data_IF_299371589776
#
_entry.id   IF_299371589776
#
_cell.length_a   1.000
_cell.length_b   1.000
_cell.length_c   1.000
_cell.angle_alpha   90.00
_cell.angle_beta   90.00
_cell.angle_gamma   90.00
#
_symmetry.space_group_name_H-M   'P 1'
#
loop_
_entity.id
_entity.type
_entity.pdbx_description
1 polymer ?
#
# COMPACT_ATOMS: atom_id res chain seq x y z
N UNK A 1 5.31 23.85 -18.88
CA UNK A 1 5.18 22.11 -18.13
C UNK A 1 4.09 21.61 -18.63
N UNK A 2 4.41 19.78 -19.38
CA UNK A 2 3.30 19.55 -19.22
C UNK A 2 2.22 19.15 -18.71
N UNK A 3 0.95 18.76 -19.25
CA UNK A 3 0.13 18.80 -17.99
C UNK A 3 -0.79 17.08 -18.47
N UNK A 4 -1.13 16.38 -17.87
CA UNK A 4 -1.67 15.06 -18.40
C UNK A 4 -3.05 14.89 -17.64
N UNK A 5 -4.21 15.49 -18.19
CA UNK A 5 -5.41 15.84 -17.37
C UNK A 5 -6.37 14.75 -17.57
N UNK A 6 -5.85 13.60 -18.64
CA UNK A 6 -7.08 12.02 -18.27
C UNK A 6 -5.77 10.87 -18.09
N UNK A 7 -4.98 11.26 -17.08
CA UNK A 7 -4.46 10.01 -16.67
C UNK A 7 -4.45 9.31 -15.44
N UNK A 8 -4.97 8.18 -15.56
CA UNK A 8 -5.83 7.48 -14.57
C UNK A 8 -4.96 6.30 -13.67
N UNK A 9 -3.75 6.04 -14.82
CA UNK A 9 -2.56 4.96 -13.71
C UNK A 9 -1.35 5.98 -14.28
N UNK A 10 -0.57 5.38 -12.45
CA UNK A 10 0.74 6.14 -12.98
C UNK A 10 1.60 5.23 -12.07
N UNK A 11 2.51 4.07 -13.62
CA UNK A 11 3.41 3.48 -12.88
C UNK A 11 4.68 3.92 -13.32
N UNK A 12 5.49 3.84 -12.20
CA UNK A 12 7.14 4.18 -12.51
C UNK A 12 8.12 3.20 -11.84
N UNK A 13 9.17 2.95 -12.83
CA UNK A 13 10.00 1.81 -12.22
C UNK A 13 11.42 2.82 -12.17
N UNK A 14 12.32 2.47 -10.97
CA UNK A 14 13.66 3.25 -10.87
C UNK A 14 13.88 4.51 -11.00
N UNK A 15 12.33 5.23 -10.52
CA UNK A 15 12.08 6.60 -10.15
C UNK A 15 12.38 7.20 -9.09
N UNK A 16 12.70 8.22 -8.41
CA UNK A 16 12.57 8.63 -7.22
C UNK A 16 11.34 9.31 -6.58
N UNK A 17 11.37 9.44 -5.60
CA UNK A 17 9.90 9.85 -4.79
C UNK A 17 9.82 11.91 -5.38
N UNK A 18 10.63 12.10 -5.19
CA UNK A 18 10.43 13.53 -5.68
C UNK A 18 10.29 13.74 -7.46
N UNK A 19 10.60 13.10 -8.25
CA UNK A 19 10.02 13.15 -9.53
C UNK A 19 8.78 12.70 -9.60
N UNK A 20 8.30 11.28 -8.86
CA UNK A 20 6.99 11.00 -8.71
C UNK A 20 5.83 12.08 -8.23
N UNK A 21 6.12 12.48 -6.86
CA UNK A 21 5.29 13.80 -6.49
C UNK A 21 5.36 15.04 -7.35
N UNK A 22 6.47 15.38 -8.30
CA UNK A 22 6.27 16.05 -9.46
C UNK A 22 5.35 15.80 -10.12
N UNK A 23 5.15 14.63 -10.73
CA UNK A 23 4.27 14.47 -12.03
C UNK A 23 3.08 14.27 -11.26
N UNK A 24 2.73 13.80 -9.96
CA UNK A 24 1.45 13.51 -9.33
C UNK A 24 0.84 14.78 -9.02
N UNK A 25 1.62 16.03 -9.15
CA UNK A 25 0.81 17.12 -8.78
C UNK A 25 0.70 17.89 -10.08
N UNK A 26 1.28 17.44 -11.36
CA UNK A 26 0.86 17.98 -12.77
C UNK A 26 -0.42 17.25 -13.27
N UNK A 27 -0.73 16.32 -12.57
CA UNK A 27 -2.23 15.93 -12.87
C UNK A 27 -3.55 16.51 -12.67
N UNK A 28 -4.70 16.12 -12.78
CA UNK A 28 -5.70 16.50 -12.91
C UNK A 28 -6.71 16.19 -11.65
N UNK A 29 -5.88 15.28 -10.58
CA UNK A 29 -6.70 14.58 -9.76
C UNK A 29 -7.60 13.09 -10.33
N UNK A 30 -7.45 13.07 -11.54
CA UNK A 30 -7.95 11.81 -12.15
C UNK A 30 -7.08 10.33 -11.84
N UNK A 31 -5.92 9.91 -11.18
CA UNK A 31 -4.91 9.22 -10.66
C UNK A 31 -6.32 7.94 -10.17
N UNK A 32 -6.39 7.31 -10.04
CA UNK A 32 -6.71 5.83 -9.43
C UNK A 32 -5.55 4.58 -9.40
N UNK A 33 -4.75 4.89 -10.05
CA UNK A 33 -3.51 3.70 -9.25
C UNK A 33 -2.46 4.66 -9.80
N UNK A 34 -1.79 4.42 -8.38
CA UNK A 34 -0.36 4.73 -8.15
C UNK A 34 0.93 4.00 -8.13
N UNK A 35 1.20 3.62 -8.68
CA UNK A 35 2.81 2.37 -8.95
C UNK A 35 3.74 3.03 -9.04
N UNK A 36 4.91 2.67 -7.51
CA UNK A 36 6.01 3.54 -7.53
C UNK A 36 6.84 2.44 -7.63
N UNK A 37 7.75 1.95 -7.79
CA UNK A 37 8.85 0.90 -7.45
C UNK A 37 10.16 2.14 -7.59
N UNK A 38 11.06 2.79 -6.04
CA UNK A 38 12.16 3.44 -5.99
C UNK A 38 13.01 2.49 -4.84
N UNK A 39 14.31 2.79 -5.16
CA UNK A 39 15.34 2.45 -4.01
C UNK A 39 15.12 3.85 -3.24
N UNK A 40 15.56 4.35 -3.31
CA UNK A 40 15.53 5.49 -2.42
C UNK A 40 13.88 6.07 -1.79
N UNK A 41 14.55 6.30 -0.27
CA UNK A 41 13.22 6.38 0.47
C UNK A 41 13.60 8.19 1.10
N UNK A 42 14.01 8.98 0.24
CA UNK A 42 14.32 10.62 0.66
C UNK A 42 12.56 10.65 -0.10
N UNK A 43 12.25 12.21 0.84
CA UNK A 43 11.13 12.72 0.46
C UNK A 43 9.69 12.07 0.61
N UNK A 44 9.60 10.62 1.44
CA UNK A 44 8.27 9.98 1.27
C UNK A 44 7.41 10.99 2.00
N UNK A 45 7.52 11.61 3.11
CA UNK A 45 6.32 12.33 3.78
C UNK A 45 6.36 14.19 2.47
N UNK A 46 6.98 14.23 1.59
CA UNK A 46 6.29 15.15 0.90
C UNK A 46 5.62 14.10 -0.47
N UNK A 47 5.98 13.50 -0.67
CA UNK A 47 5.33 12.36 -1.95
C UNK A 47 3.74 11.57 -1.34
N UNK A 48 4.07 11.07 -0.28
CA UNK A 48 2.51 11.01 0.52
C UNK A 48 1.36 11.93 0.63
N UNK A 49 1.83 13.19 0.71
CA UNK A 49 1.15 14.53 0.58
C UNK A 49 0.70 14.69 -0.29
N UNK A 50 1.50 14.68 -1.54
CA UNK A 50 0.92 14.72 -2.89
C UNK A 50 -0.27 13.18 -3.54
N UNK A 51 -0.22 12.78 -2.87
CA UNK A 51 -1.22 11.25 -3.12
C UNK A 51 -2.18 12.24 -2.26
N UNK A 52 -2.28 12.19 -1.04
CA UNK A 52 -3.44 12.66 -0.31
C UNK A 52 -4.07 14.02 -0.70
N UNK A 53 -3.55 14.95 -1.56
CA UNK A 53 -3.99 16.55 -1.85
C UNK A 53 -4.30 16.65 -3.99
N UNK A 54 -3.48 15.15 -4.43
CA UNK A 54 -3.51 15.18 -5.75
C UNK A 54 -4.66 13.94 -6.02
N UNK A 55 -4.15 13.37 -5.68
CA UNK A 55 -5.30 11.94 -5.52
C UNK A 55 -6.76 12.14 -4.79
N UNK A 56 -8.17 12.28 -5.24
CA UNK A 56 -8.78 12.02 -4.33
C UNK A 56 -9.72 10.63 -5.11
N UNK A 57 -9.34 10.38 -5.90
CA UNK A 57 -9.69 8.81 -6.38
C UNK A 57 -9.17 8.02 -6.11
N UNK A 58 -7.75 7.72 -5.60
CA UNK A 58 -6.58 6.95 -5.40
C UNK A 58 -7.60 5.70 -4.70
N UNK A 59 -7.39 4.55 -5.29
CA UNK A 59 -7.41 2.81 -5.21
C UNK A 59 -6.64 1.65 -4.96
N UNK A 60 -5.24 2.17 -5.29
CA UNK A 60 -4.22 1.61 -5.32
C UNK A 60 -2.94 2.60 -5.10
N UNK A 61 -2.10 2.04 -4.55
CA UNK A 61 -0.99 3.16 -4.21
C UNK A 61 0.07 2.55 -3.19
N UNK A 62 1.06 2.44 -3.62
CA UNK A 62 2.94 2.00 -3.46
C UNK A 62 2.87 3.46 -2.00
N UNK A 63 3.06 2.73 -0.87
CA UNK A 63 3.62 3.55 0.00
C UNK A 63 5.01 3.14 0.65
N UNK A 64 6.18 4.13 0.51
CA UNK A 64 7.58 4.12 0.98
C UNK A 64 7.36 4.57 2.78
N UNK A 65 7.23 3.48 3.92
CA UNK A 65 7.06 3.87 5.14
C UNK A 65 7.99 3.47 6.20
N UNK A 66 8.32 4.29 7.42
CA UNK A 66 9.34 4.42 8.19
C UNK A 66 8.86 5.15 9.56
N UNK A 67 9.38 5.29 10.28
CA UNK A 67 8.69 5.58 11.65
C UNK A 67 8.25 7.47 12.00
N UNK A 68 9.17 8.08 11.03
CA UNK A 68 9.22 9.12 10.63
C UNK A 68 7.79 10.01 9.98
N UNK A 69 7.24 8.71 9.10
CA UNK A 69 6.14 9.22 8.32
C UNK A 69 4.65 8.71 9.09
N UNK A 70 4.81 8.16 9.79
CA UNK A 70 3.65 7.32 10.29
C UNK A 70 2.30 8.00 10.57
N UNK A 71 2.57 9.89 10.86
CA UNK A 71 1.50 10.15 10.70
C UNK A 71 1.03 11.02 9.28
N UNK A 72 1.59 11.22 8.71
CA UNK A 72 1.40 10.76 7.08
C UNK A 72 0.47 9.70 6.14
N UNK A 73 0.78 8.34 7.16
CA UNK A 73 -0.31 7.13 6.66
C UNK A 73 -1.31 7.22 7.21
N UNK A 74 -1.58 7.95 8.40
CA UNK A 74 -2.76 7.95 9.13
C UNK A 74 -3.70 8.98 8.30
N UNK A 75 -3.31 9.74 8.01
CA UNK A 75 -3.98 11.33 6.97
C UNK A 75 -4.00 10.66 5.35
N UNK A 76 -3.27 9.53 5.17
CA UNK A 76 -3.86 8.87 3.55
C UNK A 76 -4.81 8.56 3.94
N UNK A 77 -4.81 7.08 4.93
CA UNK A 77 -5.72 6.38 5.59
C UNK A 77 -7.53 7.14 5.62
N UNK A 78 -7.28 8.14 6.49
CA UNK A 78 -8.89 8.93 6.49
C UNK A 78 -9.14 9.76 5.40
N UNK A 79 -7.85 10.17 4.39
CA UNK A 79 -8.54 11.37 3.12
C UNK A 79 -9.07 10.18 2.20
N UNK A 80 -8.28 9.13 1.86
CA UNK A 80 -8.18 8.32 0.49
C UNK A 80 -9.76 7.74 1.10
N UNK A 81 -10.87 7.59 1.19
CA UNK A 81 -11.57 6.69 1.13
C UNK A 81 -12.00 5.68 0.44
N UNK A 82 -11.11 5.73 -1.47
CA UNK A 82 -11.58 4.68 -2.29
C UNK A 82 -10.61 3.65 -1.97
N UNK A 83 -8.89 4.01 -0.82
CA UNK A 83 -8.05 2.80 -1.21
C UNK A 83 -8.70 1.50 -1.30
N UNK A 84 -8.59 0.62 -1.90
CA UNK A 84 -8.46 -0.72 -2.00
C UNK A 84 -7.46 -1.34 -1.68
N UNK A 85 -6.30 -1.07 -2.29
CA UNK A 85 -5.26 -1.96 -2.43
C UNK A 85 -3.86 -0.81 -1.70
N UNK A 86 -3.16 -1.57 -0.65
CA UNK A 86 -1.97 -0.47 -0.09
C UNK A 86 -0.67 -1.36 -0.60
N UNK A 87 0.25 -1.16 -1.46
CA UNK A 87 1.88 -1.74 -1.23
C UNK A 87 2.53 -0.99 0.00
N UNK A 88 2.96 -1.71 0.55
CA UNK A 88 3.87 -0.98 1.99
C UNK A 88 5.47 -1.32 1.60
N UNK A 89 5.70 -0.72 1.54
CA UNK A 89 7.40 -0.90 1.49
C UNK A 89 8.08 0.04 2.33
N UNK A 90 8.80 -0.66 3.61
CA UNK A 90 8.76 -0.28 4.41
C UNK A 90 10.64 -0.67 4.73
N UNK A 91 10.96 0.74 5.17
CA UNK A 91 12.78 0.92 5.60
C UNK A 91 12.65 1.10 6.99
N UNK A 92 13.89 -0.22 7.37
CA UNK A 92 14.73 0.24 8.60
C UNK A 92 15.89 1.03 8.79
N UNK A 93 15.56 1.84 9.65
CA UNK A 93 17.00 2.69 9.90
C UNK A 93 17.55 2.02 10.54
N UNK A 94 19.12 1.98 10.81
CA UNK A 94 20.10 1.58 11.01
C UNK A 94 19.52 1.75 12.45
N UNK A 95 19.37 0.74 13.50
CA UNK A 95 20.13 0.60 14.80
C UNK A 95 18.36 1.40 15.40
N UNK A 96 17.53 1.82 14.25
CA UNK A 96 16.06 1.62 14.96
C UNK A 96 14.94 0.43 14.54
N UNK A 97 14.66 0.10 15.55
CA UNK A 97 13.41 -0.84 15.58
C UNK A 97 12.38 0.05 15.07
N UNK A 98 11.82 -0.95 13.43
CA UNK A 98 9.97 -0.21 13.24
C UNK A 98 9.23 -0.13 14.25
N UNK A 99 8.26 0.88 14.38
CA UNK A 99 7.45 0.72 15.28
C UNK A 99 5.52 0.14 15.21
N UNK A 100 6.26 -1.35 14.78
CA UNK A 100 5.46 -1.93 13.98
C UNK A 100 3.97 -2.14 14.96
N UNK A 101 3.71 -2.30 16.58
CA UNK A 101 2.78 -2.04 16.96
C UNK A 101 1.91 -0.99 16.96
N UNK A 102 2.72 0.25 16.79
CA UNK A 102 2.24 1.47 16.78
C UNK A 102 1.33 1.49 14.93
N UNK A 103 2.02 1.25 14.16
CA UNK A 103 1.77 0.94 12.21
C UNK A 103 0.88 0.35 12.17
N UNK A 104 0.31 -0.77 13.03
CA UNK A 104 -0.72 -1.93 12.63
C UNK A 104 -2.19 -1.35 13.57
N UNK A 105 -2.09 -0.41 14.09
CA UNK A 105 -2.58 0.53 15.48
C UNK A 105 -3.54 1.07 14.46
N UNK A 106 -2.28 2.03 13.39
CA UNK A 106 -2.96 2.75 12.69
C UNK A 106 -3.75 2.20 11.34
N UNK A 107 -3.04 0.97 10.79
CA UNK A 107 -4.15 0.25 9.78
C UNK A 107 -5.58 -0.02 10.23
N UNK A 108 -5.36 -1.05 11.47
CA UNK A 108 -7.19 -1.15 12.12
C UNK A 108 -7.62 -0.30 12.07
N UNK A 109 -7.65 0.84 12.85
CA UNK A 109 -8.49 1.74 13.55
C UNK A 109 -9.01 2.90 12.47
N UNK A 110 -7.59 3.24 11.30
CA UNK A 110 -8.24 4.46 10.33
C UNK A 110 -8.34 3.84 9.40
N UNK A 111 -7.80 2.53 9.03
CA UNK A 111 -8.43 2.20 7.02
C UNK A 111 -9.48 2.15 6.67
N UNK A 112 -10.08 2.98 5.95
CA UNK A 112 -11.04 2.65 5.12
C UNK A 112 -11.96 1.41 5.13
N UNK A 113 -13.02 1.08 5.04
CA UNK A 113 -13.81 -0.01 4.69
C UNK A 113 -14.06 -0.66 3.32
N UNK A 114 -13.11 0.06 2.48
CA UNK A 114 -12.83 0.16 1.24
C UNK A 114 -11.59 -0.68 1.05
N UNK A 115 -10.42 -0.23 1.96
CA UNK A 115 -9.16 -1.09 1.79
C UNK A 115 -9.28 -3.37 2.65
N UNK A 116 -9.05 -3.27 1.59
CA UNK A 116 -8.67 -4.96 1.66
C UNK A 116 -7.55 -6.44 1.35
N UNK A 117 -7.04 -5.17 0.66
CA UNK A 117 -5.78 -5.59 -0.13
C UNK A 117 -4.52 -5.21 0.30
N UNK A 118 -3.32 -5.58 0.99
CA UNK A 118 -2.14 -5.56 1.69
C UNK A 118 -0.95 -5.92 0.83
N UNK A 119 -0.02 -5.65 0.01
CA UNK A 119 0.92 -5.90 -0.16
C UNK A 119 2.33 -5.74 0.95
N UNK A 120 3.23 -6.61 1.44
CA UNK A 120 3.45 -6.13 2.38
C UNK A 120 5.02 -7.22 2.46
N UNK A 121 6.32 -7.00 3.54
CA UNK A 121 7.15 -7.71 4.01
C UNK A 121 6.96 -8.11 5.28
N UNK A 122 6.59 -9.17 4.86
CA UNK A 122 6.02 -9.85 7.12
C UNK A 122 7.07 -10.24 7.84
N UNK A 123 8.48 -9.98 7.22
CA UNK A 123 9.80 -10.80 7.84
C UNK A 123 10.12 -9.52 8.89
N UNK A 124 9.36 -8.17 8.44
CA UNK A 124 9.67 -7.29 9.56
C UNK A 124 9.07 -6.91 10.89
N UNK A 125 8.02 -7.97 10.90
CA UNK A 125 7.02 -8.31 12.35
C UNK A 125 7.05 -9.23 12.76
N UNK A 126 7.32 -9.16 14.18
CA UNK A 126 6.67 -10.33 15.29
C UNK A 126 5.60 -11.22 14.63
N UNK A 127 5.26 -12.51 15.25
CA UNK A 127 4.10 -13.17 14.67
C UNK A 127 3.29 -12.77 16.13
N UNK A 128 4.04 -12.00 17.31
CA UNK A 128 2.70 -11.90 18.13
C UNK A 128 2.03 -10.43 17.37
N UNK A 129 2.82 -9.81 17.23
CA UNK A 129 2.71 -8.33 16.39
C UNK A 129 1.45 -8.84 15.24
N UNK A 130 1.61 -9.25 14.41
CA UNK A 130 1.08 -9.93 13.08
C UNK A 130 -0.21 -10.52 13.72
N UNK A 131 -0.58 -11.46 14.95
CA UNK A 131 -1.37 -11.82 14.93
C UNK A 131 -2.08 -10.77 15.59
N UNK A 132 -1.57 -9.80 16.97
CA UNK A 132 -2.69 -8.67 17.01
C UNK A 132 -3.12 -8.07 16.00
N UNK A 133 -2.74 -7.81 14.75
CA UNK A 133 -3.44 -7.00 13.56
C UNK A 133 -4.19 -7.56 13.13
N UNK A 134 -4.42 -9.34 12.71
CA UNK A 134 -5.20 -10.17 12.14
C UNK A 134 -6.57 -9.89 12.93
N UNK A 135 -6.18 -10.07 14.48
CA UNK A 135 -7.53 -10.18 15.64
C UNK A 135 -8.16 -9.09 15.04
N UNK A 136 -7.77 -8.09 14.90
CA UNK A 136 -8.03 -6.54 14.86
C UNK A 136 -8.87 -6.50 13.85
N UNK A 137 -8.82 -7.26 12.55
CA UNK A 137 -8.81 -6.94 11.80
C UNK A 137 -10.26 -7.51 11.07
N UNK A 138 -10.87 -8.40 12.37
CA UNK A 138 -12.05 -9.44 12.31
C UNK A 138 -13.04 -8.19 11.90
N UNK A 139 -14.44 -8.24 11.59
CA UNK A 139 -15.21 -8.00 10.84
C UNK A 139 -15.57 -6.98 9.98
N UNK A 140 -14.14 -7.03 9.21
CA UNK A 140 -13.77 -6.26 7.72
C UNK A 140 -14.07 -7.26 6.68
N UNK A 141 -13.67 -6.83 5.27
CA UNK A 141 -13.77 -7.83 4.31
C UNK A 141 -12.49 -8.23 4.50
N UNK A 142 -12.30 -10.03 3.57
CA UNK A 142 -11.11 -10.86 3.78
C UNK A 142 -10.19 -10.02 3.35
N UNK A 143 -8.69 -9.89 4.59
CA UNK A 143 -7.79 -9.00 3.62
C UNK A 143 -7.29 -10.13 2.79
N UNK A 144 -6.83 -9.81 1.62
CA UNK A 144 -6.14 -10.40 1.14
C UNK A 144 -4.62 -9.82 0.93
N UNK A 145 -3.81 -10.69 2.08
CA UNK A 145 -2.68 -10.36 2.21
C UNK A 145 -1.75 -11.00 1.16
N UNK A 146 -0.78 -10.18 0.20
CA UNK A 146 0.00 -10.55 -0.86
C UNK A 146 1.54 -10.18 -0.03
N UNK A 147 2.45 -11.23 0.68
CA UNK A 147 3.80 -11.35 0.91
C UNK A 147 4.47 -10.63 0.04
N UNK A 148 5.45 -9.90 0.45
CA UNK A 148 6.63 -9.32 -0.58
C UNK A 148 7.62 -10.40 -0.52
N UNK A 149 7.85 -10.34 1.11
CA UNK A 149 8.84 -11.88 1.23
C UNK A 149 8.33 -12.20 2.62
N UNK A 150 8.67 -13.45 2.94
CA UNK A 150 7.81 -13.61 4.04
C UNK A 150 8.76 -15.38 4.42
N UNK A 151 9.03 -15.92 6.08
CA UNK A 151 9.52 -17.01 6.49
C UNK A 151 7.86 -17.57 6.35
N UNK A 152 8.80 -18.88 5.72
CA UNK A 152 8.03 -20.67 6.13
C UNK A 152 7.12 -20.53 7.16
N UNK A 153 7.98 -20.60 8.57
CA UNK A 153 7.01 -20.34 9.90
C UNK A 153 6.07 -19.34 10.05
N UNK A 154 6.64 -18.09 9.47
CA UNK A 154 5.37 -17.10 9.58
C UNK A 154 4.48 -17.67 8.66
N UNK A 155 4.53 -17.87 7.50
CA UNK A 155 3.62 -18.31 6.67
C UNK A 155 2.54 -19.44 7.26
N UNK A 156 3.02 -20.45 7.49
CA UNK A 156 2.23 -21.61 8.45
C UNK A 156 1.43 -20.76 9.49
N UNK A 157 2.25 -19.99 10.26
CA UNK A 157 1.24 -19.60 11.58
C UNK A 157 -0.33 -18.66 10.88
N UNK A 158 0.06 -18.30 9.75
CA UNK A 158 -1.21 -17.38 9.05
C UNK A 158 -2.50 -18.53 8.70
N UNK A 159 -2.12 -19.71 8.33
CA UNK A 159 -3.06 -20.61 8.20
C UNK A 159 -4.62 -20.78 9.24
N UNK A 160 -3.82 -20.95 9.99
CA UNK A 160 -5.23 -20.73 11.06
C UNK A 160 -6.26 -19.58 10.83
N UNK A 161 -5.56 -18.09 10.51
CA UNK A 161 -6.60 -17.11 10.23
C UNK A 161 -6.88 -17.06 8.63
N UNK A 162 -6.69 -18.00 7.72
CA UNK A 162 -7.26 -18.16 6.48
C UNK A 162 -8.43 -19.25 6.79
N UNK A 163 -8.12 -20.56 7.49
CA UNK A 163 -9.30 -20.92 8.17
C UNK A 163 -10.41 -20.30 8.57
N UNK A 164 -10.07 -19.15 9.88
CA UNK A 164 -10.96 -18.59 10.34
C UNK A 164 -11.55 -17.42 9.55
N UNK A 165 -11.34 -17.22 8.16
CA UNK A 165 -12.17 -16.44 7.28
C UNK A 165 -11.78 -15.02 7.14
N UNK A 166 -10.36 -14.66 7.99
CA UNK A 166 -9.46 -13.14 8.45
C UNK A 166 -9.00 -12.66 7.09
N UNK A 167 -7.91 -13.76 6.62
CA UNK A 167 -7.14 -13.34 5.27
C UNK A 167 -7.47 -14.17 4.33
N UNK A 168 -7.05 -14.01 3.22
CA UNK A 168 -6.84 -14.78 1.84
C UNK A 168 -5.37 -14.62 1.81
N UNK A 169 -4.35 -15.52 1.87
CA UNK A 169 -3.22 -15.52 1.91
C UNK A 169 -2.94 -15.89 0.03
N UNK A 170 -2.31 -14.51 -0.82
CA UNK A 170 -2.14 -14.48 -2.04
C UNK A 170 -0.51 -14.24 -2.43
N UNK A 171 -0.43 -16.13 -2.90
CA UNK A 171 1.39 -16.35 -3.57
C UNK A 171 1.53 -15.68 -4.53
N UNK A 172 0.86 -15.20 -5.52
CA UNK A 172 0.62 -14.39 -6.95
C UNK A 172 1.33 -13.32 -6.93
N UNK A 173 1.43 -13.05 -7.73
CA UNK A 173 2.00 -11.53 -8.31
C UNK A 173 0.65 -10.83 -8.89
N UNK A 174 -0.69 -10.60 -8.61
CA UNK A 174 -1.99 -10.25 -9.17
C UNK A 174 -2.20 -9.54 -8.08
N UNK A 175 -1.81 -8.78 -7.33
CA UNK A 175 -2.23 -7.17 -6.29
C UNK A 175 -2.07 -6.46 -7.11
N UNK A 176 -1.56 -5.94 -8.32
CA UNK A 176 -1.84 -4.98 -9.18
C UNK A 176 -2.43 -5.41 -9.91
N UNK A 177 -2.57 -6.85 -10.56
CA UNK A 177 -4.00 -6.91 -11.63
C UNK A 177 -4.98 -6.53 -11.32
N UNK A 178 -5.59 -5.86 -11.93
CA UNK A 178 -7.18 -5.31 -11.87
C UNK A 178 -7.99 -5.24 -13.32
N UNK A 179 -8.82 -6.03 -13.34
CA UNK A 179 -9.69 -6.14 -14.18
C UNK A 179 -10.53 -4.96 -14.96
N UNK A 180 -9.96 -3.64 -14.56
CA UNK A 180 -10.82 -2.43 -14.82
C UNK A 180 -10.42 -2.39 -16.30
N UNK A 181 -9.66 -2.32 -17.27
CA UNK A 181 -9.36 -2.03 -18.70
C UNK A 181 -9.76 -3.43 -19.28
N UNK A 182 -10.48 -3.32 -20.11
CA UNK A 182 -10.26 -3.81 -21.83
C UNK A 182 -9.20 -3.42 -22.46
N UNK A 183 -8.57 -4.77 -22.62
CA UNK A 183 -7.12 -4.15 -23.10
C UNK A 183 -7.39 -4.03 -24.81
N UNK A 184 -7.05 -2.34 -25.37
CA UNK A 184 -7.58 -2.53 -26.67
C UNK A 184 -6.16 -3.42 -27.48
N UNK A 185 -6.90 -4.48 -28.46
CA UNK A 185 -6.02 -5.05 -29.16
C UNK A 185 -6.12 -4.46 -29.93
N UNK A 186 -4.81 -4.16 -30.70
CA UNK A 186 -4.75 -3.45 -31.84
C UNK A 186 -4.57 -4.98 -33.03
N UNK A 187 -5.41 -4.67 -33.71
CA UNK A 187 -5.35 -5.86 -35.08
C UNK A 187 -4.41 -5.18 -35.52
N UNK A 188 -3.05 -6.00 -35.82
CA UNK A 188 -1.42 -5.34 -36.88
C UNK A 188 -2.72 -4.90 -38.91
#
# INVERSE_FOLDING_TARGET
>A
MASFPNLQVLELTSISLSIATKIIENTNGNLWKVKIESSDFNNTITYIRAIINYCPNIEYVSLFINNQNLDELKRLLISCQRLEGIELLIKMAENVRFMSEKFFYILVSLAPTSLYKIQIDLRIFSLKTLDLFFINWRGRKFLHLYPLITWRSTSDSLKKYEIEGIIKYCMDNSFWYIEKYEEIEWED
#
